data_IF_797920866587
#
_entry.id   IF_797920866587
#
_cell.length_a   1.000
_cell.length_b   1.000
_cell.length_c   1.000
_cell.angle_alpha   90.00
_cell.angle_beta   90.00
_cell.angle_gamma   90.00
#
_symmetry.space_group_name_H-M   'P 1'
#
loop_
_entity.id
_entity.type
_entity.pdbx_description
1 polymer ?
#
# COMPACT_ATOMS: atom_id res chain seq x y z
N UNK A 1 14.89 -12.75 -5.21
CA UNK A 1 16.48 -13.60 -5.08
C UNK A 1 17.45 -11.84 -5.02
N UNK A 2 17.80 -10.83 -6.03
CA UNK A 2 19.05 -10.15 -6.21
C UNK A 2 19.33 -9.57 -5.46
N UNK A 3 18.29 -8.96 -4.52
CA UNK A 3 18.69 -8.65 -3.04
C UNK A 3 19.48 -9.30 -1.91
N UNK A 4 18.74 -10.70 -2.09
CA UNK A 4 19.38 -11.81 -0.98
C UNK A 4 21.04 -12.05 -1.44
N UNK A 5 21.26 -12.31 -2.77
CA UNK A 5 22.24 -12.83 -3.28
C UNK A 5 23.01 -11.52 -3.01
N UNK A 6 23.14 -10.54 -3.10
CA UNK A 6 23.65 -9.02 -2.72
C UNK A 6 23.65 -9.13 -1.43
N UNK A 7 23.50 -9.35 -0.58
CA UNK A 7 23.25 -9.99 0.88
C UNK A 7 23.10 -8.37 1.52
N UNK A 8 22.27 -7.77 0.75
CA UNK A 8 21.47 -6.77 1.73
C UNK A 8 20.35 -7.30 2.16
N UNK A 9 19.56 -8.62 2.23
CA UNK A 9 18.48 -8.64 2.60
C UNK A 9 19.44 -10.16 3.08
N UNK A 10 19.43 -10.25 5.33
CA UNK A 10 19.93 -11.71 5.17
C UNK A 10 18.99 -12.03 6.35
N UNK A 11 17.84 -10.73 6.84
CA UNK A 11 16.98 -11.55 7.69
C UNK A 11 17.57 -11.33 9.06
N UNK A 12 18.56 -11.03 9.62
CA UNK A 12 19.24 -11.31 10.75
C UNK A 12 19.09 -10.31 11.81
N UNK A 13 18.29 -9.00 11.61
CA UNK A 13 17.24 -8.82 12.93
C UNK A 13 15.90 -8.46 13.04
N UNK A 14 15.74 -9.89 11.96
CA UNK A 14 14.21 -9.75 12.33
C UNK A 14 13.91 -10.71 13.88
N UNK A 15 12.98 -9.75 14.75
CA UNK A 15 12.68 -10.11 15.76
C UNK A 15 11.94 -11.88 16.51
N UNK A 16 11.00 -11.79 15.25
CA UNK A 16 10.79 -13.32 15.27
C UNK A 16 10.94 -14.08 13.30
N UNK A 17 11.30 -15.36 13.65
CA UNK A 17 11.94 -16.32 12.29
C UNK A 17 12.87 -15.26 11.97
N UNK A 18 14.39 -15.61 12.96
CA UNK A 18 15.45 -14.80 12.31
C UNK A 18 16.05 -15.81 11.54
N UNK A 19 16.74 -15.15 9.88
CA UNK A 19 17.29 -15.40 9.30
C UNK A 19 16.14 -16.27 7.88
N UNK A 20 15.32 -16.28 8.01
CA UNK A 20 13.96 -16.88 7.45
C UNK A 20 13.35 -15.75 6.75
N UNK A 21 13.51 -15.76 5.22
CA UNK A 21 12.17 -15.31 4.33
C UNK A 21 11.08 -15.78 4.30
N UNK A 22 10.01 -15.25 5.07
CA UNK A 22 8.83 -15.88 5.59
C UNK A 22 7.91 -15.52 4.69
N UNK A 23 6.93 -16.58 3.73
CA UNK A 23 6.43 -16.24 3.01
C UNK A 23 5.18 -17.29 2.35
N UNK A 24 3.62 -16.83 2.05
CA UNK A 24 2.55 -17.73 2.10
C UNK A 24 2.01 -18.60 0.93
N UNK A 25 2.54 -17.90 -0.01
CA UNK A 25 2.86 -17.63 -1.45
C UNK A 25 4.11 -17.22 -2.40
N UNK A 26 4.85 -18.32 -3.40
CA UNK A 26 5.86 -17.32 -4.46
C UNK A 26 5.22 -17.58 -5.72
N UNK A 27 5.83 -16.32 -6.34
CA UNK A 27 5.74 -16.02 -7.33
C UNK A 27 7.11 -15.54 -8.32
N UNK A 28 7.23 -16.24 -9.18
CA UNK A 28 8.63 -15.58 -9.89
C UNK A 28 8.98 -16.38 -11.27
N UNK A 29 9.94 -16.10 -11.67
CA UNK A 29 10.85 -16.39 -12.95
C UNK A 29 11.34 -18.51 -12.76
N UNK A 30 11.75 -18.67 -13.96
CA UNK A 30 12.09 -20.01 -13.60
C UNK A 30 13.52 -20.21 -12.21
N UNK A 31 14.03 -19.27 -12.75
CA UNK A 31 15.42 -18.79 -11.49
C UNK A 31 15.54 -18.98 -10.66
N UNK A 32 14.08 -17.96 -10.27
CA UNK A 32 13.37 -17.82 -8.65
C UNK A 32 13.65 -18.63 -8.31
N UNK A 33 12.71 -20.12 -8.55
CA UNK A 33 11.95 -21.18 -8.58
C UNK A 33 13.29 -22.15 -8.10
N UNK A 34 14.15 -22.18 -8.95
CA UNK A 34 15.52 -22.68 -8.97
C UNK A 34 16.53 -22.13 -7.61
N UNK A 35 16.03 -21.32 -7.31
CA UNK A 35 17.39 -20.30 -5.88
C UNK A 35 16.36 -20.43 -5.17
N UNK A 36 14.93 -20.73 -4.68
CA UNK A 36 14.50 -21.21 -3.51
C UNK A 36 14.00 -22.70 -3.27
N UNK A 37 14.25 -24.06 -4.47
CA UNK A 37 14.35 -24.94 -4.62
C UNK A 37 15.02 -25.73 -3.02
N UNK A 38 14.86 -26.47 -2.28
CA UNK A 38 15.60 -26.78 -1.11
C UNK A 38 16.43 -25.59 -0.45
N UNK A 39 16.26 -24.21 -0.25
CA UNK A 39 16.80 -23.12 0.30
C UNK A 39 16.69 -22.79 1.90
N UNK A 40 17.01 -23.77 2.82
CA UNK A 40 16.84 -23.58 4.56
C UNK A 40 16.76 -22.15 4.14
N UNK A 41 17.08 -20.85 3.90
CA UNK A 41 16.37 -19.41 4.00
C UNK A 41 15.22 -19.44 3.63
N UNK A 42 14.38 -19.97 2.99
CA UNK A 42 12.85 -19.47 2.76
C UNK A 42 11.83 -20.86 3.80
N UNK A 43 11.10 -19.69 4.90
CA UNK A 43 9.74 -20.96 5.43
C UNK A 43 8.52 -20.35 4.77
N UNK A 44 8.58 -21.15 4.32
CA UNK A 44 6.58 -21.57 3.64
C UNK A 44 5.99 -21.28 5.27
N UNK A 45 4.73 -20.55 5.26
CA UNK A 45 3.73 -21.04 6.28
C UNK A 45 2.62 -20.60 5.54
N UNK A 46 1.54 -21.30 6.59
CA UNK A 46 -0.05 -20.89 6.50
C UNK A 46 -0.37 -19.13 6.53
N UNK A 47 -1.37 -18.60 5.26
CA UNK A 47 -1.62 -17.39 5.49
C UNK A 47 -2.10 -16.88 7.08
N UNK A 48 -2.94 -17.89 7.56
CA UNK A 48 -3.53 -17.11 9.08
C UNK A 48 -2.08 -16.98 10.14
N UNK A 49 -0.89 -17.48 9.92
CA UNK A 49 0.18 -17.30 10.24
C UNK A 49 0.94 -15.84 10.15
N UNK A 50 0.97 -15.64 8.50
CA UNK A 50 1.85 -14.83 7.74
C UNK A 50 1.21 -13.30 7.82
N UNK A 51 -0.49 -13.63 7.38
CA UNK A 51 -1.18 -12.32 7.39
C UNK A 51 -2.09 -12.53 8.58
N UNK A 52 -1.44 -12.29 9.66
CA UNK A 52 -1.97 -12.56 10.41
C UNK A 52 -1.21 -10.63 11.84
N UNK A 53 -2.13 -9.80 11.78
CA UNK A 53 -1.66 -8.65 12.40
C UNK A 53 -1.01 -8.78 13.32
N UNK A 54 -1.52 -9.32 14.04
CA UNK A 54 -0.97 -10.23 15.71
C UNK A 54 0.67 -10.49 15.54
N UNK A 55 0.92 -11.35 14.73
CA UNK A 55 2.31 -11.66 13.50
C UNK A 55 3.10 -11.06 13.38
N UNK A 56 2.39 -9.93 12.63
CA UNK A 56 3.47 -8.99 11.22
C UNK A 56 3.74 -8.43 12.78
N UNK A 57 3.33 -7.53 13.61
CA UNK A 57 3.20 -6.19 14.84
C UNK A 57 4.33 -6.82 15.59
N UNK A 58 4.60 -7.91 15.54
CA UNK A 58 5.77 -8.54 16.32
C UNK A 58 7.56 -8.48 15.76
N UNK A 59 7.21 -7.94 14.27
CA UNK A 59 8.51 -7.62 13.63
C UNK A 59 8.41 -6.04 13.93
N UNK A 60 10.06 -5.86 14.98
CA UNK A 60 10.30 -4.35 15.22
C UNK A 60 10.66 -3.99 13.13
N UNK A 61 10.26 -2.64 13.11
CA UNK A 61 10.43 -1.59 12.17
C UNK A 61 10.13 -2.39 10.93
N UNK A 62 8.72 -3.00 10.83
CA UNK A 62 7.85 -3.66 9.82
C UNK A 62 7.32 -2.81 8.77
N UNK A 63 8.20 -2.66 7.38
CA UNK A 63 7.37 -1.66 6.66
C UNK A 63 6.91 -2.21 5.69
N UNK A 64 5.39 -2.13 5.45
CA UNK A 64 4.64 -2.70 4.80
C UNK A 64 3.98 -1.93 3.27
N UNK A 65 4.44 -2.24 2.17
CA UNK A 65 4.25 -1.54 0.74
C UNK A 65 3.60 -2.03 0.13
N UNK A 66 2.48 -1.66 -0.07
CA UNK A 66 1.11 -2.08 -1.20
C UNK A 66 1.17 -1.12 -2.70
N UNK A 67 0.39 -1.35 -3.45
CA UNK A 67 -0.55 -0.58 -4.25
C UNK A 67 -1.77 -0.36 -4.13
N UNK A 68 -2.26 0.65 -4.77
CA UNK A 68 -3.97 0.76 -5.17
C UNK A 68 -4.22 1.44 -6.54
N UNK A 69 -5.49 1.05 -7.05
CA UNK A 69 -5.90 1.64 -8.48
C UNK A 69 -6.37 2.59 -8.04
N UNK A 70 -6.77 3.23 -6.67
CA UNK A 70 -7.27 5.03 -6.70
C UNK A 70 -7.10 5.04 -5.05
N UNK A 71 -6.60 6.10 -4.76
CA UNK A 71 -6.65 6.74 -3.57
C UNK A 71 -7.85 8.06 -3.69
N UNK A 72 -8.63 8.01 -2.94
CA UNK A 72 -9.27 9.71 -2.36
C UNK A 72 -8.70 10.92 -2.01
N UNK A 73 -9.31 12.25 -1.85
CA UNK A 73 -8.50 13.07 -1.03
C UNK A 73 -8.85 12.67 0.66
N UNK A 74 -10.06 11.74 0.71
CA UNK A 74 -10.01 11.65 2.27
C UNK A 74 -8.47 10.37 3.10
N UNK A 75 -7.85 9.94 2.03
CA UNK A 75 -6.95 8.46 2.04
C UNK A 75 -7.52 7.12 2.18
N UNK A 76 -9.27 7.25 1.82
CA UNK A 76 -9.71 5.82 1.46
C UNK A 76 -8.94 5.18 0.03
N UNK A 77 -8.83 4.04 0.13
CA UNK A 77 -8.40 3.15 -0.84
C UNK A 77 -9.37 2.30 -1.55
N UNK A 78 -8.91 1.80 -3.00
CA UNK A 78 -9.53 1.36 -3.97
C UNK A 78 -8.29 0.16 -4.48
N UNK A 79 -8.33 -1.07 -3.86
CA UNK A 79 -7.46 -1.97 -4.61
C UNK A 79 -8.05 -3.22 -5.57
N UNK A 80 -8.89 -2.92 -5.89
CA UNK A 80 -9.52 -4.23 -5.85
C UNK A 80 -10.93 -4.52 -7.58
N UNK A 81 -11.17 -2.98 -7.48
CA UNK A 81 -12.08 -2.80 -8.45
C UNK A 81 -11.84 -1.53 -9.23
N UNK A 82 -12.27 -1.49 -11.21
CA UNK A 82 -12.19 -1.00 -12.09
C UNK A 82 -13.41 -0.63 -12.56
N UNK A 83 -14.00 0.78 -12.72
CA UNK A 83 -15.15 0.43 -13.42
C UNK A 83 -16.73 -0.51 -13.01
N UNK A 84 -16.75 -0.46 -11.52
CA UNK A 84 -17.99 -1.29 -11.32
C UNK A 84 -17.55 -2.79 -11.05
N UNK A 85 -16.14 -3.16 -11.63
CA UNK A 85 -15.76 -4.65 -12.22
C UNK A 85 -14.72 -4.78 -10.95
N UNK A 86 -14.67 -6.84 -10.50
CA UNK A 86 -13.75 -7.20 -10.36
C UNK A 86 -12.30 -6.55 -10.74
N UNK A 87 -11.50 -6.55 -10.45
CA UNK A 87 -10.55 -6.47 -11.45
C UNK A 87 -8.86 -7.56 -10.30
N UNK A 88 -9.05 -7.58 -8.83
CA UNK A 88 -8.24 -8.52 -8.20
C UNK A 88 -8.99 -9.04 -6.98
N UNK A 89 -8.73 -9.02 -6.03
CA UNK A 89 -9.06 -9.21 -4.80
C UNK A 89 -8.48 -8.50 -3.48
N UNK A 90 -8.97 -8.22 -1.92
CA UNK A 90 -8.36 -7.45 -0.93
C UNK A 90 -6.82 -8.23 -0.99
N UNK A 91 -6.92 -9.77 -0.78
CA UNK A 91 -5.67 -10.52 -0.56
C UNK A 91 -5.26 -9.91 0.72
N UNK A 92 -3.99 -10.08 1.29
CA UNK A 92 -3.46 -9.48 2.68
C UNK A 92 -2.71 -8.44 3.04
N UNK A 93 -3.22 -7.11 1.63
CA UNK A 93 -2.61 -5.71 2.05
C UNK A 93 -3.38 -4.90 3.41
N UNK A 94 -4.32 -5.21 3.22
CA UNK A 94 -5.20 -4.61 4.69
C UNK A 94 -4.53 -5.17 6.19
N UNK A 95 -3.82 -6.25 5.99
CA UNK A 95 -3.43 -7.12 7.35
C UNK A 95 -2.36 -6.91 7.56
N UNK A 96 -1.32 -6.26 6.53
CA UNK A 96 0.36 -5.92 6.54
C UNK A 96 0.03 -4.52 7.03
N UNK A 97 -1.01 -3.80 6.16
CA UNK A 97 -1.11 -2.33 6.38
C UNK A 97 -1.04 -2.06 8.16
N UNK A 98 -2.32 -2.91 9.04
CA UNK A 98 -2.47 -2.82 10.01
C UNK A 98 -1.54 -3.32 11.13
N UNK A 99 -0.78 -4.26 10.34
CA UNK A 99 0.39 -4.92 11.07
C UNK A 99 1.53 -4.46 11.24
N UNK A 100 1.67 -3.80 10.04
CA UNK A 100 2.94 -2.39 10.15
C UNK A 100 2.34 -1.37 10.92
N UNK A 101 1.55 -0.96 11.26
CA UNK A 101 0.74 0.18 12.03
C UNK A 101 0.91 0.09 13.56
N UNK A 102 1.05 -1.22 13.76
CA UNK A 102 1.03 -1.90 15.17
C UNK A 102 2.55 -2.35 15.50
N UNK A 103 2.99 -2.55 14.78
CA UNK A 103 4.22 -2.31 15.11
C UNK A 103 5.44 -1.67 15.33
N UNK A 104 6.30 -1.70 16.99
CA UNK A 104 7.26 -0.36 16.70
C UNK A 104 8.24 -0.31 16.04
N UNK A 105 7.58 1.39 15.72
CA UNK A 105 9.04 1.58 14.14
C UNK A 105 8.63 1.21 12.77
N UNK A 106 7.19 0.64 12.99
CA UNK A 106 6.87 0.86 11.57
C UNK A 106 6.10 1.51 10.97
N UNK A 107 5.56 0.81 9.19
CA UNK A 107 5.16 1.66 8.75
C UNK A 107 4.31 1.21 7.23
N UNK A 108 2.83 1.81 6.94
CA UNK A 108 1.90 1.31 5.93
C UNK A 108 2.41 2.50 5.08
N UNK A 109 2.26 1.74 3.86
CA UNK A 109 2.76 2.53 2.72
C UNK A 109 1.57 1.84 1.30
N UNK A 110 1.00 3.14 1.27
CA UNK A 110 1.04 2.57 -0.66
C UNK A 110 1.50 3.67 -1.73
N UNK A 111 1.99 2.74 -2.63
CA UNK A 111 2.97 3.19 -3.70
C UNK A 111 2.19 3.23 -5.10
N UNK A 112 1.83 4.28 -5.48
CA UNK A 112 1.04 4.22 -6.81
C UNK A 112 1.67 5.18 -7.90
N UNK A 113 1.33 4.97 -9.17
CA UNK A 113 1.75 6.03 -10.30
C UNK A 113 0.48 7.14 -9.85
N UNK A 114 1.04 8.19 -10.46
CA UNK A 114 -0.42 9.68 -10.30
C UNK A 114 -1.39 9.52 -11.27
N UNK A 115 -1.29 8.61 -12.33
CA UNK A 115 -2.21 8.43 -13.39
C UNK A 115 -1.94 6.81 -13.64
N UNK A 116 -2.88 7.17 -14.55
CA UNK A 116 -3.03 5.59 -15.21
C UNK A 116 -3.94 6.18 -16.87
N UNK A 117 -4.02 5.18 -17.35
CA UNK A 117 -4.19 5.26 -19.08
C UNK A 117 -3.40 6.00 -20.21
N UNK A 118 -2.32 6.25 -19.85
CA UNK A 118 -1.45 6.88 -20.32
C UNK A 118 -1.07 8.01 -20.14
N UNK A 119 -1.80 8.58 -18.64
CA UNK A 119 -1.39 9.67 -18.47
C UNK A 119 -2.84 10.37 -18.08
N UNK A 120 -3.56 10.01 -19.01
CA UNK A 120 -5.17 10.75 -19.40
C UNK A 120 -6.40 10.22 -17.95
N UNK A 121 -5.99 9.73 -16.79
CA UNK A 121 -6.65 9.42 -15.37
C UNK A 121 -5.72 9.58 -14.33
N UNK A 122 -6.33 10.17 -13.91
CA UNK A 122 -5.87 10.59 -11.92
C UNK A 122 -5.76 9.30 -11.43
N UNK A 123 -4.88 8.41 -10.65
CA UNK A 123 -5.08 7.75 -9.69
C UNK A 123 -5.56 8.13 -7.91
N UNK A 124 -5.11 9.71 -8.18
CA UNK A 124 -5.53 10.37 -6.91
C UNK A 124 -6.70 11.36 -7.08
N UNK A 125 -7.94 10.62 -6.91
CA UNK A 125 -9.41 11.03 -6.83
C UNK A 125 -9.88 12.11 -6.07
N UNK A 126 -10.97 12.70 -6.09
CA UNK A 126 -11.47 13.84 -5.27
C UNK A 126 -12.30 12.96 -4.25
N UNK A 127 -13.38 11.77 -5.21
CA UNK A 127 -13.90 10.73 -4.37
C UNK A 127 -13.66 9.60 -5.11
N UNK A 128 -13.68 8.58 -4.40
CA UNK A 128 -13.49 7.33 -5.43
C UNK A 128 -14.69 6.92 -6.28
N UNK A 129 -14.57 6.42 -7.29
CA UNK A 129 -15.58 6.26 -8.30
C UNK A 129 -16.65 5.54 -8.19
N UNK A 130 -18.14 6.19 -8.46
CA UNK A 130 -19.35 5.48 -7.94
C UNK A 130 -18.90 3.80 -8.55
N UNK A 131 -19.17 2.77 -7.48
CA UNK A 131 -19.00 1.50 -7.46
C UNK A 131 -17.56 0.98 -6.78
N UNK A 132 -16.31 1.96 -7.03
CA UNK A 132 -15.43 1.26 -6.48
C UNK A 132 -15.54 0.85 -4.75
N UNK A 133 -15.38 -0.23 -4.13
CA UNK A 133 -15.16 -0.59 -2.69
C UNK A 133 -14.13 -0.16 -1.90
N UNK A 134 -13.92 0.24 -0.72
CA UNK A 134 -13.08 0.32 0.12
C UNK A 134 -12.09 -0.69 0.33
N UNK A 135 -10.42 -1.01 -0.16
CA UNK A 135 -10.48 -2.09 0.11
C UNK A 135 -9.19 -2.21 1.61
N UNK A 136 -8.81 -0.97 1.57
CA UNK A 136 -8.31 -0.62 3.09
C UNK A 136 -8.88 1.36 3.68
N UNK A 137 -9.14 1.02 4.83
CA UNK A 137 -10.23 2.46 5.08
C UNK A 137 -8.90 3.20 5.33
N UNK A 138 -9.47 4.44 5.06
CA UNK A 138 -8.46 6.16 5.32
C UNK A 138 -7.61 6.03 6.74
N UNK A 139 -7.73 5.05 7.53
CA UNK A 139 -6.97 4.68 8.84
C UNK A 139 -5.85 3.69 8.86
N UNK A 140 -5.95 3.01 7.60
CA UNK A 140 -4.94 1.95 7.69
C UNK A 140 -3.54 2.39 6.62
N UNK A 141 -3.71 4.10 6.47
CA UNK A 141 -2.75 4.22 5.42
C UNK A 141 -1.86 5.24 6.05
N UNK A 142 -0.62 5.20 6.94
CA UNK A 142 0.56 6.38 6.70
C UNK A 142 0.80 7.38 5.68
N UNK A 143 1.54 6.47 4.81
CA UNK A 143 1.80 7.26 3.78
C UNK A 143 1.39 6.48 2.22
N UNK A 144 1.58 7.85 1.51
CA UNK A 144 1.27 7.53 0.07
C UNK A 144 2.29 8.27 -0.85
N UNK A 145 2.65 7.31 -1.81
CA UNK A 145 4.18 7.63 -2.04
C UNK A 145 3.39 7.56 -3.98
N UNK A 146 4.28 8.25 -4.80
CA UNK A 146 3.90 8.87 -6.30
C UNK A 146 4.87 9.07 -7.28
N UNK A 147 5.70 9.27 -8.29
CA UNK A 147 6.62 9.84 -8.92
C UNK A 147 6.96 11.17 -8.69
N UNK A 148 5.89 11.68 -8.25
CA UNK A 148 6.06 13.78 -7.70
C UNK A 148 6.55 13.50 -5.87
N UNK A 149 6.47 12.34 -5.19
CA UNK A 149 6.93 12.66 -3.90
C UNK A 149 5.92 11.51 -2.91
N UNK A 150 5.69 12.01 -1.59
CA UNK A 150 5.48 11.35 -0.44
C UNK A 150 4.39 12.13 0.36
N UNK A 151 3.51 11.35 0.70
CA UNK A 151 2.09 12.13 1.28
C UNK A 151 2.34 11.37 2.30
N UNK A 152 2.47 12.02 3.88
CA UNK A 152 1.73 11.90 4.74
C UNK A 152 0.76 12.26 5.68
N UNK A 153 -0.12 10.89 5.82
CA UNK A 153 -1.36 11.22 6.40
C UNK A 153 -1.66 10.47 7.72
N UNK A 154 -0.82 10.29 8.24
CA UNK A 154 -0.44 9.76 10.00
C UNK A 154 -1.40 10.94 10.69
N UNK A 155 -2.20 10.70 11.44
CA UNK A 155 -2.80 12.13 12.41
C UNK A 155 -3.41 13.23 11.87
N UNK A 156 -3.43 13.29 10.24
CA UNK A 156 -3.91 14.12 9.65
C UNK A 156 -5.33 14.63 9.92
N UNK A 157 -5.42 15.57 9.89
CA UNK A 157 -6.93 15.90 9.13
C UNK A 157 -7.27 15.92 7.54
N UNK A 158 -8.32 15.95 7.74
CA UNK A 158 -8.79 15.57 6.05
C UNK A 158 -8.61 16.92 5.27
N UNK A 159 -8.88 18.04 5.93
CA UNK A 159 -8.38 19.29 4.80
C UNK A 159 -6.33 18.82 4.64
N UNK A 160 -5.86 18.67 5.62
CA UNK A 160 -4.43 18.39 5.62
C UNK A 160 -4.18 16.55 4.84
N UNK A 161 -4.95 15.69 4.81
CA UNK A 161 -4.74 14.68 3.55
C UNK A 161 -5.13 15.43 2.42
N UNK A 162 -6.10 16.09 2.12
CA UNK A 162 -6.31 16.49 1.11
C UNK A 162 -4.80 16.91 -0.09
N UNK A 163 -4.44 18.18 1.01
CA UNK A 163 -2.93 19.29 0.60
C UNK A 163 -2.11 18.16 0.20
N UNK A 164 -1.56 17.31 1.12
CA UNK A 164 -0.56 16.09 0.79
C UNK A 164 -1.29 15.16 -0.15
N UNK A 165 -2.01 14.70 -0.88
CA UNK A 165 -2.34 14.07 -1.81
C UNK A 165 -2.30 14.56 -3.21
N UNK A 166 -2.81 16.20 -2.94
CA UNK A 166 -3.02 16.70 -4.17
C UNK A 166 -1.27 17.55 -4.66
N UNK A 167 -0.53 17.62 -3.72
CA UNK A 167 1.02 17.87 -4.00
C UNK A 167 1.77 16.74 -4.42
N UNK A 168 1.52 15.71 -4.56
CA UNK A 168 1.97 14.25 -5.12
C UNK A 168 1.09 14.18 -6.17
N UNK A 169 0.44 14.64 -6.73
CA UNK A 169 -1.02 14.20 -7.82
C UNK A 169 0.02 14.66 -8.85
N UNK A 170 0.03 13.80 -10.53
CA UNK A 170 0.15 14.73 -11.31
C UNK A 170 -0.18 16.16 -11.65
N UNK A 171 0.88 17.27 -11.97
CA UNK A 171 0.63 18.20 -11.98
C UNK A 171 -0.97 18.99 -13.20
N UNK A 172 -1.15 17.82 -13.77
CA UNK A 172 -2.04 18.46 -14.66
C UNK A 172 -3.66 17.88 -14.21
N UNK A 173 -3.66 17.56 -12.88
CA UNK A 173 -5.11 17.07 -12.40
C UNK A 173 -4.92 17.83 -10.82
N UNK A 174 -3.91 18.81 -10.61
CA UNK A 174 -3.78 19.44 -9.22
C UNK A 174 -5.43 20.19 -8.70
N UNK A 175 -5.01 21.22 -9.70
CA UNK A 175 -6.20 22.31 -10.19
C UNK A 175 -7.64 21.44 -9.58
N UNK A 176 -7.85 20.60 -10.50
CA UNK A 176 -9.15 20.06 -10.77
C UNK A 176 -9.34 19.37 -9.59
N UNK A 177 -8.96 18.41 -8.85
CA UNK A 177 -8.81 17.86 -7.59
C UNK A 177 -9.27 19.00 -6.35
N UNK A 178 -8.29 20.20 -6.26
CA UNK A 178 -8.38 20.79 -5.67
C UNK A 178 -9.98 21.79 -5.41
N UNK A 179 -10.87 21.90 -6.42
CA UNK A 179 -11.53 22.51 -7.19
C UNK A 179 -12.85 21.22 -6.53
N UNK A 180 -12.33 20.49 -7.19
CA UNK A 180 -13.40 19.49 -6.57
C UNK A 180 -14.05 18.89 -5.39
N UNK A 181 -12.53 18.65 -4.42
CA UNK A 181 -12.67 18.17 -2.98
C UNK A 181 -13.47 19.61 -2.38
N UNK A 182 -12.98 20.88 -2.61
CA UNK A 182 -13.22 22.07 -1.73
C UNK A 182 -14.92 22.13 -2.14
N UNK A 183 -15.52 22.23 -3.02
CA UNK A 183 -16.75 22.33 -3.58
C UNK A 183 -17.41 21.09 -3.24
N UNK A 184 -17.16 20.07 -2.92
CA UNK A 184 -17.53 19.12 -2.16
C UNK A 184 -17.97 19.25 -1.04
N UNK A 185 -17.13 19.70 0.29
CA UNK A 185 -17.14 19.12 1.28
C UNK A 185 -17.85 20.85 1.82
N UNK A 186 -17.55 22.22 1.36
CA UNK A 186 -18.11 23.03 1.62
C UNK A 186 -19.69 23.50 1.25
N UNK A 187 -19.99 22.76 0.46
CA UNK A 187 -21.42 22.80 -0.29
C UNK A 187 -22.34 22.61 0.89
N UNK A 188 -22.76 23.24 1.77
CA UNK A 188 -23.94 23.35 2.85
C UNK A 188 -25.19 23.45 2.35
N UNK A 189 -25.93 22.10 2.58
CA UNK A 189 -27.48 21.77 2.14
C UNK A 189 -28.41 22.85 2.32
#
# INVERSE_FOLDING_TARGET
MKLLEQGVVDNSLKTINPGKCVCTLLGGTKEFYRYVDHNPSFEMRRSSYVLSPAVICQHRNMVAMNSAIQIDLFGQICSEMIAGKQFSGVGGQLDFLRGAMMSEGGRSIICLPSTASRGTVSRIVAQLDPNAVVTDTRYDVMYVVTEYGVADLWGKTNDERAKQLINIAHPDFREQLERDFWTMIHKVV
#
